data_IF_278943351019
#
_entry.id   IF_278943351019
#
_cell.length_a   1.000
_cell.length_b   1.000
_cell.length_c   1.000
_cell.angle_alpha   90.00
_cell.angle_beta   90.00
_cell.angle_gamma   90.00
#
_symmetry.space_group_name_H-M   'P 1'
#
loop_
_entity.id
_entity.type
_entity.pdbx_description
1 polymer ?
#
# COMPACT_ATOMS: atom_id res chain seq x y z
N UNK A 1 42.04 60.19 -32.63
CA UNK A 1 42.32 58.41 -32.88
C UNK A 1 40.84 57.85 -31.37
N UNK A 2 40.07 57.88 -31.92
CA UNK A 2 38.79 56.74 -30.85
C UNK A 2 38.91 55.18 -30.95
N UNK A 3 39.75 54.96 -30.14
CA UNK A 3 39.73 53.36 -29.20
C UNK A 3 38.23 53.60 -28.70
N UNK A 4 37.77 52.21 -29.81
CA UNK A 4 36.46 51.42 -29.83
C UNK A 4 36.35 50.40 -28.73
N UNK A 5 36.32 50.48 -27.12
CA UNK A 5 36.50 48.77 -26.48
C UNK A 5 35.38 48.10 -26.54
N UNK A 6 35.45 46.68 -27.41
CA UNK A 6 34.37 45.93 -27.47
C UNK A 6 34.34 45.24 -26.23
N UNK A 7 33.18 45.28 -25.44
CA UNK A 7 32.78 44.54 -24.33
C UNK A 7 32.21 42.91 -25.25
N UNK A 8 33.01 42.17 -24.19
CA UNK A 8 32.36 40.55 -24.85
C UNK A 8 31.47 39.95 -23.72
N UNK A 9 30.09 40.15 -23.57
CA UNK A 9 29.37 39.52 -23.26
C UNK A 9 28.95 37.90 -23.30
N UNK A 10 29.72 37.19 -22.57
CA UNK A 10 29.37 36.32 -22.46
C UNK A 10 27.91 35.26 -21.91
N UNK A 11 27.38 34.61 -22.62
CA UNK A 11 26.20 34.60 -22.60
C UNK A 11 26.45 32.92 -21.48
N UNK A 12 26.46 32.70 -20.72
CA UNK A 12 26.63 31.77 -19.52
C UNK A 12 25.27 30.82 -19.44
N UNK A 13 25.22 29.55 -20.55
CA UNK A 13 24.15 28.99 -21.00
C UNK A 13 24.20 27.96 -19.29
N UNK A 14 23.31 27.88 -18.22
CA UNK A 14 23.29 27.07 -16.93
C UNK A 14 22.11 26.17 -17.68
N UNK A 15 22.77 24.75 -17.60
CA UNK A 15 22.02 23.50 -18.06
C UNK A 15 21.34 23.12 -16.60
N UNK A 16 20.26 23.41 -16.45
CA UNK A 16 19.52 23.07 -15.12
C UNK A 16 19.56 21.08 -15.50
N UNK A 17 20.17 20.71 -14.58
CA UNK A 17 20.14 19.11 -14.55
C UNK A 17 18.32 19.10 -13.72
N UNK A 18 17.41 18.89 -14.16
CA UNK A 18 16.30 18.51 -13.86
C UNK A 18 16.37 16.47 -13.37
N UNK A 19 16.56 16.76 -12.17
CA UNK A 19 16.06 15.74 -11.34
C UNK A 19 14.98 15.02 -11.70
N UNK A 20 15.10 14.00 -12.58
CA UNK A 20 14.04 13.28 -12.51
C UNK A 20 13.13 12.25 -11.45
N UNK A 21 12.51 13.05 -11.10
CA UNK A 21 11.50 12.60 -9.51
C UNK A 21 11.19 10.94 -10.45
N UNK A 22 11.14 9.71 -9.66
CA UNK A 22 10.33 8.98 -10.18
C UNK A 22 8.81 9.03 -9.70
N UNK A 23 7.75 9.19 -11.03
CA UNK A 23 6.76 9.65 -10.78
C UNK A 23 5.92 8.18 -9.99
N UNK A 24 6.38 7.62 -8.91
CA UNK A 24 5.55 6.72 -8.49
C UNK A 24 4.37 7.75 -7.15
N UNK A 25 3.33 7.35 -6.92
CA UNK A 25 2.10 7.85 -5.87
C UNK A 25 3.06 7.84 -4.78
N UNK A 26 2.51 9.01 -3.80
CA UNK A 26 2.79 8.58 -2.48
C UNK A 26 1.64 7.85 -2.00
N UNK A 27 1.41 6.96 -1.63
CA UNK A 27 -0.04 5.73 -1.22
C UNK A 27 0.94 5.59 0.06
N UNK A 28 1.89 5.35 0.53
CA UNK A 28 2.19 5.04 1.68
C UNK A 28 3.26 5.63 3.04
N UNK A 29 2.75 6.31 3.96
CA UNK A 29 2.82 7.39 4.95
C UNK A 29 4.11 7.47 5.12
N UNK A 30 4.49 8.53 6.10
CA UNK A 30 5.80 8.40 7.18
C UNK A 30 5.99 7.34 8.05
N UNK A 31 6.88 6.51 7.68
CA UNK A 31 7.03 4.75 8.74
C UNK A 31 7.09 5.24 10.02
N UNK A 32 6.87 6.31 10.53
CA UNK A 32 6.74 6.90 11.76
C UNK A 32 5.15 6.82 11.99
N UNK A 33 4.49 6.30 11.34
CA UNK A 33 3.21 6.92 11.55
C UNK A 33 2.57 5.21 11.58
N UNK A 34 2.81 4.55 11.14
CA UNK A 34 2.09 3.13 10.92
C UNK A 34 1.64 2.56 12.05
N UNK A 35 2.23 2.48 13.43
CA UNK A 35 1.81 2.55 14.74
C UNK A 35 0.44 2.86 15.35
N UNK A 36 0.44 4.53 14.59
CA UNK A 36 -0.90 5.21 15.56
C UNK A 36 -1.76 4.58 14.16
N UNK A 37 -1.52 4.46 12.86
CA UNK A 37 -2.09 4.06 11.71
C UNK A 37 -3.09 2.92 11.96
N UNK A 38 -2.16 2.32 12.39
CA UNK A 38 -2.58 0.98 12.77
C UNK A 38 -4.08 0.83 14.41
N UNK A 39 -3.72 2.02 15.12
CA UNK A 39 -4.34 1.99 16.38
C UNK A 39 -5.21 2.88 15.51
N UNK A 40 -5.68 3.44 15.04
CA UNK A 40 -6.76 4.04 14.37
C UNK A 40 -7.54 3.00 13.85
N UNK A 41 -7.01 2.39 12.83
CA UNK A 41 -7.65 1.63 11.94
C UNK A 41 -8.39 0.68 12.83
N UNK A 42 -7.70 0.00 14.03
CA UNK A 42 -8.57 -1.03 14.81
C UNK A 42 -9.57 -0.68 15.61
N UNK A 43 -9.68 1.01 15.56
CA UNK A 43 -10.76 1.76 16.39
C UNK A 43 -11.69 1.87 15.36
N UNK A 44 -11.81 2.41 13.96
CA UNK A 44 -12.81 2.36 13.37
C UNK A 44 -13.14 0.94 12.83
N UNK A 45 -12.54 -0.01 12.84
CA UNK A 45 -12.65 -1.50 12.86
C UNK A 45 -13.68 -2.12 13.54
N UNK A 46 -13.27 -1.98 14.95
CA UNK A 46 -14.17 -1.87 15.94
C UNK A 46 -15.66 -2.04 16.22
N UNK A 47 -15.77 0.17 15.73
CA UNK A 47 -17.20 0.81 15.69
C UNK A 47 -17.70 0.55 14.37
N UNK A 48 -16.85 -0.46 13.54
CA UNK A 48 -18.15 -0.72 12.03
C UNK A 48 -18.10 -2.10 11.72
N UNK A 49 -17.82 -2.97 12.69
CA UNK A 49 -17.25 -4.28 12.57
C UNK A 49 -17.11 -4.92 11.04
N UNK A 50 -15.78 -4.03 10.28
CA UNK A 50 -14.87 -4.40 9.69
C UNK A 50 -13.96 -4.73 9.97
N UNK A 51 -12.82 -5.48 9.09
CA UNK A 51 -11.24 -6.43 9.27
C UNK A 51 -10.27 -4.88 9.00
N UNK A 52 -9.25 -4.71 9.12
CA UNK A 52 -8.04 -4.15 9.09
C UNK A 52 -7.50 -5.59 8.21
N UNK A 53 -6.85 -4.23 6.94
CA UNK A 53 -6.10 -4.92 6.33
C UNK A 53 -4.70 -4.11 6.21
N UNK A 54 -3.41 -4.69 6.73
CA UNK A 54 -2.17 -4.41 6.13
C UNK A 54 -1.48 -4.58 5.26
N UNK A 55 -1.38 -3.78 4.62
CA UNK A 55 -0.22 -3.72 3.42
C UNK A 55 1.23 -2.90 3.37
N UNK A 56 2.13 -4.12 3.70
CA UNK A 56 3.34 -3.58 3.51
C UNK A 56 3.84 -3.31 2.30
N UNK A 57 4.26 -2.45 2.29
CA UNK A 57 5.20 -1.68 0.77
C UNK A 57 6.09 -0.45 0.90
N UNK A 58 6.16 0.08 -0.09
CA UNK A 58 6.35 1.52 0.23
C UNK A 58 7.02 1.87 -1.78
N UNK A 59 6.60 3.49 -1.37
CA UNK A 59 6.39 4.36 -2.54
C UNK A 59 7.31 4.04 -3.48
N UNK A 60 8.52 3.40 -3.64
CA UNK A 60 9.40 2.74 -4.39
C UNK A 60 9.49 1.73 -4.84
N UNK A 61 8.55 0.98 -4.77
CA UNK A 61 8.29 -0.65 -4.87
C UNK A 61 6.44 -0.38 -6.33
N UNK A 62 7.37 -0.90 -7.07
CA UNK A 62 6.16 -1.01 -8.61
C UNK A 62 5.03 -2.30 -8.89
N UNK A 63 5.09 -2.96 -8.12
CA UNK A 63 4.32 -3.82 -7.51
C UNK A 63 2.96 -3.31 -6.65
N UNK A 64 3.76 -2.33 -6.14
CA UNK A 64 2.86 -1.84 -4.55
C UNK A 64 2.01 -0.67 -5.30
N UNK A 65 2.42 -0.21 -5.87
CA UNK A 65 1.51 1.13 -6.57
C UNK A 65 0.71 0.52 -7.84
N UNK A 66 0.95 -1.02 -8.07
CA UNK A 66 -0.30 -1.65 -9.27
C UNK A 66 -1.12 -2.22 -8.25
N UNK A 67 -0.89 -2.45 -7.18
CA UNK A 67 -1.70 -3.54 -5.93
C UNK A 67 -2.91 -2.16 -5.48
N UNK A 68 -2.30 -1.10 -5.24
CA UNK A 68 -3.51 0.05 -4.91
C UNK A 68 -4.08 0.34 -5.73
N UNK A 69 -3.78 0.24 -7.43
CA UNK A 69 -4.40 0.78 -8.46
C UNK A 69 -5.58 -0.67 -8.53
N UNK A 70 -5.34 -1.92 -8.18
CA UNK A 70 -6.31 -2.68 -7.91
C UNK A 70 -6.97 -2.80 -6.81
N UNK A 71 -6.93 -2.12 -6.15
CA UNK A 71 -7.89 -1.81 -4.47
C UNK A 71 -8.76 -0.82 -5.48
N UNK A 72 -8.52 0.45 -5.59
CA UNK A 72 -9.39 1.45 -6.39
C UNK A 72 -9.71 0.84 -7.80
N UNK A 73 -9.52 -0.35 -7.92
CA UNK A 73 -10.85 -0.57 -9.19
C UNK A 73 -11.97 -0.49 -9.21
N UNK A 74 -13.07 -0.11 -10.12
CA UNK A 74 -14.24 -0.37 -9.62
C UNK A 74 -15.12 -1.54 -9.34
N UNK A 75 -14.37 -2.49 -9.73
CA UNK A 75 -14.93 -3.94 -9.13
C UNK A 75 -14.56 -4.33 -7.43
N UNK A 76 -13.28 -3.90 -7.19
CA UNK A 76 -12.37 -3.74 -5.84
C UNK A 76 -12.91 -2.78 -4.46
N UNK A 77 -12.85 -1.08 -5.31
CA UNK A 77 -12.72 -0.91 -4.44
C UNK A 77 -14.39 -0.71 -3.43
N UNK A 78 -15.55 -1.19 -4.06
CA UNK A 78 -17.18 -1.17 -3.01
C UNK A 78 -16.52 -2.29 -2.29
N UNK A 79 -15.81 -3.55 -2.20
CA UNK A 79 -15.89 -4.41 -1.35
C UNK A 79 -15.01 -4.33 -0.30
N UNK A 80 -13.65 -3.14 -0.56
CA UNK A 80 -12.70 -3.12 0.12
C UNK A 80 -13.29 -1.88 1.16
N UNK A 81 -13.80 -0.89 0.91
CA UNK A 81 -14.84 0.16 1.79
C UNK A 81 -15.74 -0.41 2.56
N UNK A 82 -16.74 -1.56 2.52
CA UNK A 82 -17.43 -2.21 3.15
C UNK A 82 -17.07 -3.01 4.15
N UNK A 83 -15.62 -3.27 3.74
CA UNK A 83 -15.52 -4.78 4.85
C UNK A 83 -13.94 -4.56 5.22
N UNK A 84 -13.11 -3.45 5.39
CA UNK A 84 -11.70 -2.95 5.21
C UNK A 84 -11.61 -2.16 6.66
N UNK A 85 -10.88 -1.54 6.76
CA UNK A 85 -9.54 -0.21 7.28
C UNK A 85 -8.89 -0.93 6.45
N UNK A 86 -8.15 -0.20 5.04
CA UNK A 86 -7.02 -0.25 4.60
C UNK A 86 -5.84 0.53 5.50
N UNK A 87 -4.44 -0.33 5.39
CA UNK A 87 -3.29 0.43 6.39
C UNK A 87 -1.86 0.10 5.32
N UNK A 88 -1.95 1.65 4.54
CA UNK A 88 -0.52 1.02 4.33
C UNK A 88 0.71 1.55 4.91
N UNK A 89 1.64 -0.14 5.12
CA UNK A 89 2.34 -0.19 6.20
C UNK A 89 3.91 -0.06 5.62
N UNK A 90 4.58 1.50 5.95
CA UNK A 90 5.36 1.89 4.82
C UNK A 90 7.37 1.48 5.37
N UNK A 91 7.78 0.66 4.88
CA UNK A 91 8.97 -0.30 5.34
C UNK A 91 10.06 0.76 4.88
N UNK A 92 10.21 1.80 4.78
CA UNK A 92 11.25 2.52 4.38
C UNK A 92 12.09 1.90 3.11
N UNK A 93 13.06 1.95 3.22
CA UNK A 93 14.05 1.04 1.92
C UNK A 93 14.53 -0.34 2.61
N UNK A 94 13.20 -1.31 3.55
CA UNK A 94 12.79 -2.60 3.83
C UNK A 94 13.95 -2.48 4.94
N UNK A 95 13.97 -1.43 5.85
CA UNK A 95 14.62 -0.97 7.01
C UNK A 95 13.76 -1.10 8.31
N UNK A 96 12.51 -0.20 7.86
CA UNK A 96 11.88 -0.01 9.05
C UNK A 96 10.69 -0.76 8.89
N UNK A 97 9.82 -0.63 10.51
CA UNK A 97 8.48 -1.20 10.94
C UNK A 97 8.81 -3.06 10.87
N UNK A 98 10.05 -3.35 10.88
CA UNK A 98 10.25 -4.62 10.38
C UNK A 98 9.74 -5.50 12.09
N UNK A 99 9.59 -4.89 13.26
CA UNK A 99 8.92 -5.43 14.01
C UNK A 99 7.83 -5.27 14.01
N UNK A 100 6.74 -5.08 12.85
CA UNK A 100 5.57 -4.89 12.97
C UNK A 100 5.16 -5.87 12.06
N UNK A 101 6.28 -6.26 10.91
CA UNK A 101 6.24 -7.21 10.26
C UNK A 101 6.51 -8.36 10.78
N UNK A 102 7.12 -8.32 11.82
CA UNK A 102 7.29 -9.75 12.66
C UNK A 102 6.32 -9.73 13.29
N UNK A 103 5.49 -8.97 14.29
CA UNK A 103 4.77 -9.28 14.80
C UNK A 103 3.17 -9.67 14.16
N UNK A 104 3.16 -9.33 12.71
CA UNK A 104 1.91 -9.79 12.08
C UNK A 104 1.82 -10.96 11.16
N UNK A 105 3.64 -11.80 11.51
CA UNK A 105 4.15 -12.91 11.14
C UNK A 105 4.54 -12.53 9.85
N UNK A 106 4.46 -11.03 8.86
CA UNK A 106 4.89 -10.95 7.30
C UNK A 106 6.15 -11.23 7.20
N UNK A 107 6.79 -12.33 6.33
CA UNK A 107 8.39 -12.81 6.10
C UNK A 107 8.72 -11.27 4.90
N UNK A 108 9.09 -10.03 4.68
CA UNK A 108 9.30 -9.33 3.56
C UNK A 108 10.09 -9.79 3.30
N UNK A 109 11.30 -11.00 3.29
CA UNK A 109 12.20 -11.33 2.42
C UNK A 109 11.60 -12.46 1.20
N UNK A 110 9.98 -12.22 1.37
CA UNK A 110 9.32 -12.92 -0.10
C UNK A 110 8.99 -12.54 -0.70
N UNK A 111 8.75 -10.80 -0.61
CA UNK A 111 9.01 -9.58 -1.40
C UNK A 111 7.81 -9.06 -1.36
N UNK A 112 7.32 -8.00 -1.43
CA UNK A 112 6.14 -6.72 -1.58
C UNK A 112 5.99 -6.20 -2.61
N UNK A 113 4.35 -6.30 -2.72
CA UNK A 113 3.59 -5.59 -1.38
C UNK A 113 3.31 -6.98 -0.73
N UNK A 114 2.70 -6.77 0.36
CA UNK A 114 2.60 -8.35 1.53
C UNK A 114 1.74 -8.23 2.40
N UNK A 115 0.60 -8.96 2.16
CA UNK A 115 -0.84 -8.25 2.99
C UNK A 115 -0.92 -9.23 4.19
N UNK A 116 -1.32 -8.71 5.42
CA UNK A 116 -2.16 -9.19 6.16
C UNK A 116 -3.42 -8.76 6.85
N UNK A 117 -4.02 -9.58 7.62
CA UNK A 117 -5.58 -9.53 7.80
C UNK A 117 -6.28 -9.43 9.18
N UNK A 118 -6.54 -8.51 9.68
CA UNK A 118 -7.03 -8.13 11.36
C UNK A 118 -8.23 -8.53 11.31
N UNK A 119 -9.12 -9.40 12.58
CA UNK A 119 -10.03 -8.93 12.82
C UNK A 119 -10.49 -7.33 13.49
N UNK A 120 -11.92 -7.11 13.69
CA UNK A 120 -11.86 -6.08 14.22
C UNK A 120 -11.64 -5.62 15.64
N UNK A 121 -11.06 -7.03 16.42
CA UNK A 121 -10.41 -6.79 17.82
C UNK A 121 -9.01 -7.13 17.74
N UNK A 122 -8.34 -6.90 16.43
CA UNK A 122 -6.91 -7.01 15.98
C UNK A 122 -6.26 -8.31 16.24
N UNK A 123 -7.37 -9.18 16.34
CA UNK A 123 -6.73 -10.87 16.42
C UNK A 123 -6.13 -11.30 14.28
N UNK A 124 -4.82 -11.59 14.69
CA UNK A 124 -4.33 -12.01 13.29
C UNK A 124 -5.31 -13.38 12.05
N UNK A 125 -5.98 -12.86 11.51
CA UNK A 125 -6.48 -14.01 10.82
C UNK A 125 -5.89 -14.29 9.39
N UNK A 126 -5.31 -13.64 8.71
CA UNK A 126 -4.31 -13.92 7.55
C UNK A 126 -2.87 -13.10 7.21
N UNK A 127 -1.61 -13.74 7.03
CA UNK A 127 -0.68 -13.58 6.82
C UNK A 127 -0.10 -14.08 6.05
N UNK A 128 0.54 -12.99 4.66
CA UNK A 128 1.22 -13.44 3.28
C UNK A 128 2.47 -14.29 3.81
N UNK A 129 2.71 -15.43 3.39
CA UNK A 129 3.87 -16.44 3.80
C UNK A 129 4.80 -16.78 2.25
N UNK A 130 4.31 -16.54 1.75
CA UNK A 130 4.63 -17.11 0.25
C UNK A 130 4.89 -16.29 -1.01
N UNK A 131 4.98 -15.01 -0.65
CA UNK A 131 4.84 -13.52 -1.58
C UNK A 131 4.01 -13.48 -2.34
N UNK A 132 2.45 -14.08 -2.41
CA UNK A 132 1.23 -14.50 -3.27
C UNK A 132 1.04 -12.91 -4.34
N UNK A 133 1.90 -11.72 -3.46
CA UNK A 133 1.27 -10.09 -4.35
C UNK A 133 2.28 -9.59 -4.67
N UNK A 134 3.51 -10.36 -4.73
CA UNK A 134 5.27 -9.70 -4.91
C UNK A 134 5.09 -9.23 -6.20
N UNK A 135 4.66 -9.93 -6.85
CA UNK A 135 4.17 -9.70 -8.63
C UNK A 135 3.08 -9.10 -9.40
N UNK A 136 2.49 -7.91 -8.59
CA UNK A 136 1.02 -7.86 -9.12
C UNK A 136 1.34 -7.06 -10.59
N UNK A 137 2.33 -7.14 -11.00
CA UNK A 137 2.36 -6.40 -12.51
C UNK A 137 2.34 -7.39 -13.24
N UNK A 138 1.83 -8.60 -13.15
CA UNK A 138 2.08 -9.84 -13.69
C UNK A 138 0.43 -10.34 -13.29
N UNK A 139 -0.04 -9.68 -12.28
CA UNK A 139 -1.17 -10.57 -11.72
C UNK A 139 -2.68 -9.89 -12.65
N UNK A 140 -4.02 -9.71 -12.57
CA UNK A 140 -4.95 -9.68 -12.65
C UNK A 140 -5.74 -9.08 -11.21
N UNK A 141 -6.51 -7.85 -11.60
CA UNK A 141 -7.24 -7.35 -10.93
C UNK A 141 -7.76 -8.26 -10.04
N UNK A 142 -8.51 -9.14 -10.85
CA UNK A 142 -9.46 -10.12 -10.34
C UNK A 142 -9.11 -11.07 -8.70
N UNK A 143 -7.41 -11.32 -9.04
CA UNK A 143 -7.14 -11.46 -7.80
C UNK A 143 -6.95 -10.74 -6.47
N UNK A 144 -6.90 -9.52 -6.36
CA UNK A 144 -7.49 -8.82 -5.52
C UNK A 144 -8.57 -8.86 -5.14
N UNK A 145 -9.57 -9.23 -6.00
CA UNK A 145 -11.64 -9.26 -5.97
C UNK A 145 -11.45 -10.72 -4.76
N UNK A 146 -10.74 -11.99 -5.25
CA UNK A 146 -11.06 -13.01 -4.82
C UNK A 146 -10.24 -12.93 -3.10
N UNK A 147 -8.90 -12.06 -2.60
CA UNK A 147 -8.65 -12.13 -1.82
C UNK A 147 -9.08 -11.26 -0.96
N UNK A 148 -10.45 -10.09 -1.73
CA UNK A 148 -11.16 -9.31 -0.58
C UNK A 148 -12.80 -10.24 -0.41
N UNK A 149 -12.74 -10.85 -1.20
CA UNK A 149 -13.97 -11.82 -0.76
C UNK A 149 -13.87 -13.22 0.17
N UNK A 150 -12.87 -13.24 -0.05
CA UNK A 150 -12.06 -14.11 1.25
C UNK A 150 -12.11 -14.20 2.16
N UNK A 151 -11.56 -12.73 2.38
CA UNK A 151 -11.66 -12.19 3.92
C UNK A 151 -12.17 -11.18 4.19
N UNK A 152 -13.10 -10.73 3.69
CA UNK A 152 -14.35 -10.05 3.96
C UNK A 152 -14.97 -10.43 5.52
N UNK A 153 -15.29 -9.62 6.55
CA UNK A 153 -16.18 -9.82 7.75
C UNK A 153 -17.06 -11.18 7.01
N UNK A 154 -17.66 -12.27 8.32
CA UNK A 154 -19.08 -12.91 7.90
C UNK A 154 -20.05 -11.65 8.19
N UNK A 155 -20.83 -11.66 7.41
CA UNK A 155 -22.31 -10.95 8.09
C UNK A 155 -22.99 -11.99 9.05
N UNK A 156 -23.47 -10.91 10.44
CA UNK A 156 -24.22 -12.05 11.25
C UNK A 156 -25.18 -12.50 10.65
N UNK A 157 -26.16 -13.74 10.35
CA UNK A 157 -26.78 -14.25 9.74
C UNK A 157 -26.69 -14.61 8.76
N UNK A 158 -25.60 -14.70 7.54
CA UNK A 158 -25.35 -15.49 6.60
C UNK A 158 -24.88 -17.08 6.97
N UNK A 159 -25.59 -17.65 7.23
CA UNK A 159 -24.96 -19.63 7.09
C UNK A 159 -24.39 -19.75 6.25
N UNK A 160 -23.57 -20.32 6.22
CA UNK A 160 -22.39 -21.31 5.22
C UNK A 160 -23.65 -21.92 3.90
N UNK A 161 -24.87 -21.82 3.85
CA UNK A 161 -25.95 -22.76 2.78
C UNK A 161 -26.74 -21.58 2.23
N UNK A 162 -26.24 -20.40 2.38
CA UNK A 162 -26.87 -19.18 1.43
C UNK A 162 -26.11 -18.90 0.11
N UNK A 163 -26.01 -19.42 -1.08
CA UNK A 163 -25.32 -18.72 -2.10
C UNK A 163 -25.23 -17.10 -2.17
N UNK A 164 -26.15 -16.50 -1.82
CA UNK A 164 -26.25 -15.23 -1.89
C UNK A 164 -25.92 -13.80 -0.80
N UNK A 165 -24.90 -13.75 0.32
CA UNK A 165 -24.41 -13.52 0.82
C UNK A 165 -22.90 -12.13 0.25
#
# INVERSE_FOLDING_TARGET
LKTVKLLALSLGLALAAGTANSTGRDIYPDPAQAKADIAAALKTAAATNKRVLLDFGGNWCGDCQVLDLYFHDPGNLPILEANFVLVHVNIGQMDANLDLASRYQVPLSKGVPALAVLSEKGKLLYSQKGGEFEAMRRMESSSVTQFLVQWKPVQPGCSTVMVNC
#
